data_IF_794386862352
#
_entry.id   IF_794386862352
#
_cell.length_a   1.000
_cell.length_b   1.000
_cell.length_c   1.000
_cell.angle_alpha   90.00
_cell.angle_beta   90.00
_cell.angle_gamma   90.00
#
_symmetry.space_group_name_H-M   'P 1'
#
loop_
_entity.id
_entity.type
_entity.pdbx_description
1 polymer ?
#
# COMPACT_ATOMS: atom_id res chain seq x y z
N UNK A 1 -8.55 9.53 -3.77
CA UNK A 1 -9.80 9.97 -3.88
C UNK A 1 -10.04 11.25 -3.09
N UNK A 2 -9.24 11.95 -2.53
CA UNK A 2 -9.99 13.43 -2.18
C UNK A 2 -8.94 14.85 -2.25
N UNK A 3 -7.82 14.30 -3.06
CA UNK A 3 -7.30 15.52 -3.89
C UNK A 3 -6.63 15.25 -4.88
N UNK A 4 -6.93 14.37 -5.53
CA UNK A 4 -6.64 14.17 -7.06
C UNK A 4 -5.04 13.59 -7.43
N UNK A 5 -3.97 14.07 -6.14
CA UNK A 5 -2.79 14.19 -6.55
C UNK A 5 -2.38 12.91 -5.13
N UNK A 6 -1.34 12.03 -5.58
CA UNK A 6 -0.56 11.85 -4.44
C UNK A 6 0.95 11.98 -4.58
N UNK A 7 1.96 12.50 -3.92
CA UNK A 7 2.99 12.95 -3.69
C UNK A 7 3.55 12.21 -4.72
N UNK A 8 4.26 12.65 -6.03
CA UNK A 8 5.36 11.40 -6.69
C UNK A 8 6.24 10.82 -6.01
N UNK A 9 6.71 10.92 -5.08
CA UNK A 9 7.28 9.95 -5.17
C UNK A 9 7.24 8.71 -3.46
N UNK A 10 6.56 8.91 -2.78
CA UNK A 10 5.33 7.93 -2.14
C UNK A 10 4.76 7.65 -2.94
N UNK A 11 4.02 7.73 -4.12
CA UNK A 11 3.43 6.84 -5.22
C UNK A 11 4.51 6.32 -6.08
N UNK A 12 5.20 6.67 -6.06
CA UNK A 12 6.50 5.33 -6.90
C UNK A 12 6.95 4.75 -6.20
N UNK A 13 7.38 4.64 -5.19
CA UNK A 13 7.52 3.80 -4.37
C UNK A 13 6.45 2.81 -3.55
N UNK A 14 5.32 3.38 -3.69
CA UNK A 14 4.35 2.12 -3.18
C UNK A 14 3.84 0.96 -4.72
N UNK A 15 3.96 1.15 -5.99
CA UNK A 15 4.05 1.05 -7.04
C UNK A 15 5.18 0.26 -7.47
N UNK A 16 5.76 0.75 -7.42
CA UNK A 16 7.45 0.19 -7.68
C UNK A 16 7.52 -1.51 -6.34
N UNK A 17 7.16 -1.34 -5.22
CA UNK A 17 7.47 -2.43 -4.51
C UNK A 17 6.45 -3.33 -4.51
N UNK A 18 5.49 -3.27 -5.63
CA UNK A 18 4.73 -4.01 -6.09
C UNK A 18 5.64 -5.65 -6.90
N UNK A 19 6.55 -5.14 -7.44
CA UNK A 19 7.37 -5.72 -8.32
C UNK A 19 8.05 -6.49 -7.64
N UNK A 20 8.82 -5.62 -6.22
CA UNK A 20 9.89 -5.99 -5.27
C UNK A 20 9.52 -7.58 -4.92
N UNK A 21 9.68 -9.03 -5.65
CA UNK A 21 8.88 -10.01 -4.65
C UNK A 21 9.72 -11.06 -3.78
N UNK A 22 10.83 -10.55 -4.03
CA UNK A 22 11.71 -11.43 -3.71
C UNK A 22 13.03 -10.52 -2.18
N UNK A 23 12.70 -9.34 -2.30
CA UNK A 23 13.77 -8.55 -1.22
C UNK A 23 13.52 -8.48 -0.22
N UNK A 24 14.25 -9.31 0.35
CA UNK A 24 14.35 -9.55 1.94
C UNK A 24 14.51 -7.94 3.02
N UNK A 25 14.85 -6.91 2.30
CA UNK A 25 15.19 -5.65 2.05
C UNK A 25 13.59 -4.69 2.51
N UNK A 26 13.22 -4.47 3.25
CA UNK A 26 12.15 -3.98 3.59
C UNK A 26 12.22 -2.57 3.21
N UNK A 27 13.55 -1.85 3.76
CA UNK A 27 13.91 -0.71 3.67
C UNK A 27 14.05 -0.01 1.92
N UNK A 28 14.81 -1.17 1.51
CA UNK A 28 14.67 -0.84 0.04
C UNK A 28 13.49 -0.82 -0.62
N UNK A 29 12.36 -1.98 -0.48
CA UNK A 29 11.37 -2.70 -1.20
C UNK A 29 10.62 -1.29 -0.67
N UNK A 30 10.46 -0.19 0.26
CA UNK A 30 9.40 0.23 0.97
C UNK A 30 10.09 1.97 -0.12
N UNK A 31 11.36 2.21 -0.53
CA UNK A 31 12.27 3.38 -0.71
C UNK A 31 12.34 3.98 0.24
N UNK A 32 12.97 3.54 1.38
CA UNK A 32 13.44 3.77 2.73
C UNK A 32 11.76 5.07 3.58
N UNK A 33 12.41 5.71 3.92
CA UNK A 33 11.50 6.50 5.25
C UNK A 33 11.07 7.57 4.38
N UNK A 34 11.26 8.18 3.17
CA UNK A 34 10.94 8.89 1.94
C UNK A 34 9.79 8.34 1.41
N UNK A 35 9.64 6.72 1.05
CA UNK A 35 8.36 6.28 0.92
C UNK A 35 7.44 6.09 1.39
N UNK A 36 7.83 6.08 2.53
CA UNK A 36 6.38 6.01 4.05
C UNK A 36 6.30 6.81 4.55
N UNK A 37 7.07 8.13 4.17
CA UNK A 37 6.89 9.44 4.86
C UNK A 37 5.58 10.30 5.10
N UNK A 38 4.85 9.89 3.96
CA UNK A 38 3.37 10.41 3.64
C UNK A 38 2.44 9.85 4.54
N UNK A 39 2.96 8.34 5.26
CA UNK A 39 1.76 7.79 6.36
C UNK A 39 2.50 8.02 7.89
N UNK A 40 3.54 8.67 7.98
CA UNK A 40 4.05 8.71 9.44
C UNK A 40 3.54 9.72 9.99
N UNK A 41 2.76 10.65 9.77
CA UNK A 41 2.17 11.89 9.79
C UNK A 41 0.64 11.26 10.88
N UNK A 42 -0.03 10.45 10.17
CA UNK A 42 -1.30 9.83 10.60
C UNK A 42 -1.02 8.67 11.98
N UNK A 43 0.34 8.23 11.65
CA UNK A 43 0.99 7.23 12.71
C UNK A 43 0.86 7.97 14.08
N UNK A 44 1.76 9.25 13.51
CA UNK A 44 2.46 9.84 15.09
C UNK A 44 1.30 10.35 15.92
N UNK A 45 0.25 10.61 15.25
CA UNK A 45 -1.16 11.29 15.99
C UNK A 45 -1.46 10.84 17.08
N UNK A 46 -1.33 11.70 18.40
CA UNK A 46 -1.72 11.04 19.77
C UNK A 46 -3.69 10.96 19.34
N UNK A 47 -4.00 12.01 19.15
CA UNK A 47 -5.57 11.85 18.36
C UNK A 47 -6.24 11.94 17.41
N UNK A 48 -6.26 10.96 16.88
CA UNK A 48 -6.57 10.52 15.72
C UNK A 48 -7.78 11.54 14.52
N UNK A 49 -8.02 12.20 13.60
CA UNK A 49 -9.35 12.65 12.93
C UNK A 49 -10.16 11.60 12.23
N UNK A 50 -11.38 11.66 12.31
CA UNK A 50 -11.99 10.86 11.45
C UNK A 50 -11.50 10.48 10.00
N UNK A 51 -10.61 10.69 9.27
CA UNK A 51 -9.88 10.66 8.18
C UNK A 51 -8.84 9.61 8.45
N UNK A 52 -8.13 9.94 9.34
CA UNK A 52 -6.86 9.12 10.04
C UNK A 52 -7.60 7.40 10.20
N UNK A 53 -8.69 7.67 11.56
CA UNK A 53 -9.04 6.60 11.63
C UNK A 53 -9.61 5.70 10.30
N UNK A 54 -9.76 5.98 9.40
CA UNK A 54 -10.73 5.82 7.91
C UNK A 54 -9.42 5.07 7.15
N UNK A 55 -8.50 5.55 6.98
CA UNK A 55 -6.86 5.45 6.68
C UNK A 55 -6.46 4.12 7.56
N UNK A 56 -6.60 3.85 8.76
CA UNK A 56 -6.17 3.03 9.61
C UNK A 56 -7.29 1.81 9.18
N UNK A 57 -8.60 1.97 8.65
CA UNK A 57 -9.47 0.76 8.40
C UNK A 57 -9.20 0.33 7.31
N UNK A 58 -8.27 1.04 6.52
CA UNK A 58 -8.05 0.49 5.15
C UNK A 58 -6.48 0.04 5.45
N UNK A 59 -6.16 -0.09 6.21
CA UNK A 59 -4.40 -0.58 6.66
C UNK A 59 -4.54 -1.63 7.36
N UNK A 60 -5.74 -2.17 8.44
CA UNK A 60 -6.41 -2.95 9.01
C UNK A 60 -6.96 -4.07 7.87
N UNK A 61 -7.93 -3.38 7.12
CA UNK A 61 -8.70 -4.06 5.85
C UNK A 61 -7.36 -5.29 4.93
N UNK A 62 -6.84 -4.26 4.67
CA UNK A 62 -5.48 -5.27 3.66
C UNK A 62 -4.72 -5.81 3.91
N UNK A 63 -4.14 -5.69 5.96
CA UNK A 63 -3.41 -7.09 6.75
C UNK A 63 -4.57 -7.96 6.36
N UNK A 64 -6.07 -8.04 6.59
CA UNK A 64 -7.13 -9.19 6.73
C UNK A 64 -6.63 -9.59 5.15
N UNK A 65 -6.83 -8.74 4.42
CA UNK A 65 -7.11 -9.42 3.10
C UNK A 65 -5.60 -10.46 2.39
N UNK A 66 -4.71 -9.68 3.02
CA UNK A 66 -3.19 -10.47 3.02
C UNK A 66 -3.31 -11.57 3.59
N UNK A 67 -3.74 -12.28 5.11
CA UNK A 67 -3.84 -13.02 5.69
C UNK A 67 -4.90 -14.29 4.64
N UNK A 68 -5.81 -14.08 4.16
CA UNK A 68 -6.91 -14.50 3.36
C UNK A 68 -5.91 -15.27 2.41
N UNK A 69 -5.06 -14.17 1.61
CA UNK A 69 -4.78 -14.25 0.10
C UNK A 69 -3.50 -15.29 0.75
N UNK A 70 -2.77 -15.18 1.57
CA UNK A 70 -1.45 -16.15 1.82
C UNK A 70 -2.18 -17.55 2.82
N UNK A 71 -3.55 -17.56 2.71
CA UNK A 71 -4.73 -18.94 2.90
C UNK A 71 -4.93 -19.66 1.63
N UNK A 72 -5.17 -18.91 0.59
CA UNK A 72 -5.91 -19.37 -0.63
C UNK A 72 -4.08 -19.48 -1.34
N UNK A 73 -4.09 -20.83 -1.30
CA UNK A 73 -2.43 -21.33 -2.41
C UNK A 73 -2.81 -20.68 -3.92
N UNK A 74 -3.91 -21.34 -4.28
CA UNK A 74 -4.29 -21.03 -5.54
C UNK A 74 -4.08 -19.73 -5.99
N UNK A 75 -4.90 -18.43 -5.11
CA UNK A 75 -5.25 -16.92 -5.30
C UNK A 75 -3.90 -16.56 -5.32
N UNK A 76 -2.76 -17.22 -4.36
CA UNK A 76 -1.59 -16.66 -4.34
C UNK A 76 -0.44 -16.78 -5.04
N UNK A 77 -0.75 -18.00 -5.95
CA UNK A 77 0.11 -18.43 -6.88
C UNK A 77 -0.03 -17.88 -7.88
N UNK A 78 -1.30 -17.86 -8.41
CA UNK A 78 -2.03 -17.00 -9.83
C UNK A 78 -1.28 -15.42 -9.37
N UNK A 79 -1.80 -15.00 -8.57
CA UNK A 79 -0.61 -13.14 -8.20
C UNK A 79 0.32 -13.35 -8.39
N UNK A 80 1.19 -14.08 -7.96
CA UNK A 80 3.00 -14.29 -8.06
C UNK A 80 3.10 -14.27 -9.42
N UNK A 81 2.39 -15.44 -10.08
CA UNK A 81 3.16 -15.25 -11.43
C UNK A 81 2.92 -14.18 -12.63
N UNK A 82 1.21 -13.85 -12.15
CA UNK A 82 0.88 -12.64 -13.06
C UNK A 82 2.01 -11.62 -12.51
N UNK A 83 2.71 -11.27 -11.48
CA UNK A 83 3.34 -10.22 -11.17
C UNK A 83 4.85 -10.53 -11.80
N UNK A 84 5.21 -11.91 -11.98
CA UNK A 84 6.34 -12.16 -12.14
C UNK A 84 6.88 -12.04 -13.87
N UNK A 85 5.64 -12.47 -14.61
CA UNK A 85 5.10 -12.26 -15.73
C UNK A 85 5.14 -10.66 -16.97
N UNK A 86 4.83 -9.80 -15.24
CA UNK A 86 4.76 -8.39 -15.91
C UNK A 86 6.41 -7.41 -15.42
N UNK A 87 7.05 -8.41 -14.23
CA UNK A 87 8.32 -7.84 -14.46
C UNK A 87 9.61 -8.39 -15.13
N UNK A 88 9.30 -9.39 -15.54
CA UNK A 88 10.18 -10.25 -16.91
C UNK A 88 9.83 -10.01 -17.96
N UNK A 89 8.35 -9.06 -18.42
CA UNK A 89 8.11 -9.12 -19.58
C UNK A 89 8.56 -7.63 -19.95
N UNK A 90 8.86 -7.00 -19.78
CA UNK A 90 8.96 -5.24 -19.43
C UNK A 90 7.43 -4.54 -19.91
N UNK A 91 6.42 -5.54 -19.74
CA UNK A 91 5.59 -5.30 -19.38
C UNK A 91 4.79 -3.90 -19.07
N UNK A 92 5.57 -3.21 -18.02
CA UNK A 92 5.34 -1.92 -17.27
C UNK A 92 7.52 -1.31 -17.72
N UNK A 93 6.89 -0.01 -18.42
CA UNK A 93 8.16 0.72 -18.21
C UNK A 93 8.58 1.86 -17.10
N UNK A 94 7.25 2.33 -16.93
CA UNK A 94 7.61 3.09 -15.57
C UNK A 94 6.11 2.72 -14.61
N UNK A 95 6.06 2.63 -13.45
CA UNK A 95 5.23 2.38 -12.90
C UNK A 95 4.26 3.08 -12.25
N UNK A 96 4.30 3.99 -12.85
CA UNK A 96 3.30 5.33 -11.97
C UNK A 96 2.81 5.53 -13.38
N UNK A 97 3.26 5.27 -14.76
CA UNK A 97 2.90 5.59 -15.80
C UNK A 97 0.95 5.45 -16.00
N UNK A 98 0.44 5.66 -17.09
CA UNK A 98 -1.19 5.69 -16.64
C UNK A 98 -1.55 4.21 -17.13
N UNK A 99 -0.53 3.32 -17.93
CA UNK A 99 -0.53 2.05 -18.39
C UNK A 99 -0.26 1.07 -17.38
N UNK A 100 1.05 1.54 -16.35
CA UNK A 100 1.44 0.55 -15.32
C UNK A 100 0.31 0.60 -14.56
N UNK A 101 0.12 1.53 -14.36
CA UNK A 101 -1.47 1.67 -13.38
C UNK A 101 -2.68 1.02 -13.88
N UNK A 102 -2.70 0.82 -14.85
CA UNK A 102 -3.94 0.09 -15.30
C UNK A 102 -3.75 -1.41 -15.32
N UNK A 103 -2.51 -1.89 -15.40
CA UNK A 103 -2.23 -3.11 -15.17
C UNK A 103 -1.97 -3.59 -13.85
N UNK A 104 -1.09 -2.73 -12.86
CA UNK A 104 -1.73 -2.68 -11.95
C UNK A 104 -3.49 -2.80 -11.21
N UNK A 105 -4.33 -2.40 -11.49
CA UNK A 105 -5.39 -1.98 -11.34
C UNK A 105 -6.46 -3.54 -12.17
N UNK A 106 -5.61 -3.71 -12.93
CA UNK A 106 -6.18 -4.83 -13.16
C UNK A 106 -5.61 -6.48 -12.77
N UNK A 107 -4.90 -6.47 -12.14
CA UNK A 107 -4.14 -7.28 -11.13
C UNK A 107 -5.19 -7.56 -9.86
N UNK A 108 -5.37 -5.66 -9.17
CA UNK A 108 -6.37 -5.91 -8.42
C UNK A 108 -7.64 -6.30 -8.70
N UNK A 109 -8.18 -6.16 -9.98
CA UNK A 109 -9.46 -6.41 -9.55
C UNK A 109 -10.06 -8.51 -10.26
N UNK A 110 -8.92 -8.39 -11.00
CA UNK A 110 -8.39 -10.19 -11.03
C UNK A 110 -8.41 -11.04 -9.69
N UNK A 111 -7.77 -10.52 -9.03
CA UNK A 111 -7.39 -11.14 -7.91
C UNK A 111 -7.64 -10.67 -6.43
N UNK A 112 -7.17 -9.69 -5.88
CA UNK A 112 -7.47 -9.07 -4.30
C UNK A 112 -8.86 -8.19 -4.66
N UNK A 113 -9.28 -7.80 -5.32
CA UNK A 113 -11.04 -7.66 -5.38
C UNK A 113 -11.95 -8.82 -5.56
N UNK A 114 -11.09 -9.89 -5.35
CA UNK A 114 -12.49 -11.36 -5.22
C UNK A 114 -12.31 -11.64 -3.77
N UNK A 115 -11.58 -11.44 -2.75
CA UNK A 115 -11.65 -11.45 -0.92
C UNK A 115 -12.12 -10.72 -0.45
N UNK A 116 -12.69 -11.31 0.78
CA UNK A 116 -12.99 -10.02 1.88
C UNK A 116 -12.04 -10.03 2.76
N UNK A 117 -12.26 -8.92 3.71
CA UNK A 117 -13.32 -7.93 3.15
C UNK A 117 -13.31 -6.80 2.41
N UNK A 118 -14.51 -6.52 1.64
CA UNK A 118 -14.03 -5.62 0.54
C UNK A 118 -13.66 -4.07 0.78
N UNK A 119 -12.97 -3.50 0.30
CA UNK A 119 -12.38 -2.19 0.97
C UNK A 119 -13.56 -1.01 -0.09
N UNK A 120 -14.13 -0.63 0.95
CA UNK A 120 -15.39 0.43 1.03
C UNK A 120 -14.58 1.69 0.58
N UNK A 121 -14.35 2.37 -0.07
CA UNK A 121 -13.44 3.55 -0.55
C UNK A 121 -14.76 4.81 -0.26
N UNK A 122 -14.17 5.43 0.29
CA UNK A 122 -15.98 6.66 0.69
C UNK A 122 -15.02 8.22 0.03
N UNK A 123 -15.95 8.23 -0.56
CA UNK A 123 -15.37 10.13 -1.47
C UNK A 123 -16.48 10.25 -2.26
N UNK A 124 -16.54 11.66 -2.91
CA UNK A 124 -17.39 12.42 -3.22
C UNK A 124 -17.67 11.30 -4.72
N UNK A 125 -19.05 10.87 -4.80
CA UNK A 125 -19.15 10.69 -6.02
C UNK A 125 -18.36 11.30 -7.12
N UNK A 126 -18.72 12.46 -7.36
CA UNK A 126 -18.06 13.14 -8.74
C UNK A 126 -16.40 12.31 -9.26
N UNK A 127 -15.99 12.00 -8.11
CA UNK A 127 -14.15 11.50 -8.60
C UNK A 127 -14.57 10.04 -8.21
N UNK A 128 -15.24 9.02 -8.25
CA UNK A 128 -15.76 7.71 -8.04
C UNK A 128 -15.98 7.74 -9.80
N UNK A 129 -16.73 8.77 -10.22
CA UNK A 129 -16.87 8.28 -12.02
C UNK A 129 -15.55 8.77 -13.06
N UNK A 130 -14.25 8.99 -12.46
CA UNK A 130 -13.60 8.94 -13.39
C UNK A 130 -12.49 7.50 -13.27
N UNK A 131 -12.53 6.72 -14.16
CA UNK A 131 -12.01 5.89 -14.79
C UNK A 131 -10.85 5.94 -14.27
N UNK A 132 -9.64 7.15 -14.54
CA UNK A 132 -8.65 7.10 -14.09
C UNK A 132 -8.24 7.57 -12.73
N UNK A 133 -9.36 7.54 -11.57
CA UNK A 133 -9.15 8.00 -10.35
C UNK A 133 -9.35 6.24 -10.23
N UNK A 134 -10.30 5.75 -10.36
CA UNK A 134 -10.52 4.26 -10.04
C UNK A 134 -9.45 3.40 -11.02
N UNK A 135 -8.76 3.50 -11.81
CA UNK A 135 -7.47 2.62 -11.91
C UNK A 135 -6.12 3.00 -10.81
N UNK A 136 -5.37 4.33 -10.78
CA UNK A 136 -5.11 4.78 -9.33
C UNK A 136 -5.42 4.49 -8.34
N UNK A 137 -6.51 4.34 -7.57
CA UNK A 137 -7.16 3.49 -6.41
C UNK A 137 -6.85 2.76 -6.53
N UNK A 138 -7.24 1.46 -7.49
CA UNK A 138 -6.85 0.12 -7.53
C UNK A 138 -5.31 -0.22 -7.12
N UNK A 139 -4.52 0.20 -8.36
CA UNK A 139 -3.00 0.29 -8.45
C UNK A 139 -2.45 0.63 -6.93
N UNK A 140 -3.03 1.88 -5.86
CA UNK A 140 -2.33 1.49 -4.87
C UNK A 140 -3.22 1.05 -3.69
N UNK A 141 -4.41 0.08 -3.99
CA UNK A 141 -4.48 -0.66 -2.50
C UNK A 141 -4.35 -2.40 -3.12
N UNK A 142 -3.17 -1.96 -4.73
CA UNK A 142 -2.43 -3.56 -4.54
C UNK A 142 -0.93 -3.22 -3.95
N UNK A 143 -0.97 -1.66 -4.35
CA UNK A 143 0.63 -1.64 -3.32
C UNK A 143 0.56 -2.07 -1.61
N UNK A 144 -0.83 -1.64 -1.31
CA UNK A 144 -1.17 -1.27 0.20
C UNK A 144 -1.08 -2.44 0.81
N UNK A 145 -1.60 -3.52 0.37
CA UNK A 145 -1.80 -5.44 -0.25
C UNK A 145 -0.24 -5.57 0.02
N UNK A 146 0.95 -5.58 -0.71
CA UNK A 146 2.13 -5.92 -1.16
C UNK A 146 2.96 -5.53 0.11
N UNK A 147 2.52 -4.01 0.50
CA UNK A 147 3.20 -3.66 1.97
C UNK A 147 2.48 -4.34 3.64
N UNK A 148 1.34 -4.90 3.60
CA UNK A 148 0.65 -5.84 4.50
C UNK A 148 1.54 -7.34 4.47
N UNK A 149 2.33 -7.82 3.04
CA UNK A 149 3.22 -8.91 3.06
C UNK A 149 3.89 -8.61 3.50
N UNK A 150 4.97 -7.57 3.43
CA UNK A 150 6.35 -7.19 3.81
C UNK A 150 6.25 -6.78 5.34
N UNK A 151 4.89 -6.70 5.87
CA UNK A 151 4.59 -6.44 7.30
C UNK A 151 5.01 -7.65 8.01
N UNK A 152 4.53 -8.66 7.29
CA UNK A 152 3.93 -10.12 7.83
C UNK A 152 4.85 -10.68 7.66
N UNK A 153 6.14 -10.74 6.67
CA UNK A 153 7.24 -11.42 6.91
C UNK A 153 7.84 -10.81 7.72
N UNK A 154 8.33 -9.44 8.37
CA UNK A 154 9.05 -9.09 9.33
C UNK A 154 8.26 -9.53 11.12
N UNK A 155 7.19 -10.23 10.77
CA UNK A 155 6.67 -10.82 11.77
C UNK A 155 5.76 -9.71 12.23
N UNK A 156 4.97 -8.49 11.76
CA UNK A 156 4.02 -7.71 11.78
C UNK A 156 2.30 -8.63 12.49
N UNK A 157 2.22 -8.30 12.77
CA UNK A 157 0.37 -8.84 13.44
C UNK A 157 -0.75 -7.29 13.23
N UNK A 158 -1.93 -7.79 13.05
CA UNK A 158 -2.81 -6.76 13.54
C UNK A 158 -3.03 -6.46 14.83
N UNK A 159 -3.07 -7.18 15.70
CA UNK A 159 -2.99 -6.66 17.20
C UNK A 159 -1.79 -6.03 17.39
N UNK A 160 -0.95 -6.23 16.89
CA UNK A 160 0.42 -5.05 17.52
C UNK A 160 0.08 -3.64 16.79
N UNK A 161 -0.99 -2.90 15.64
CA UNK A 161 -1.47 -1.98 15.35
C UNK A 161 -2.15 -1.10 16.58
N UNK A 162 -3.19 -2.73 17.16
CA UNK A 162 -4.25 -2.62 17.60
C UNK A 162 -3.54 -1.89 19.37
N UNK A 163 -3.01 -2.67 20.28
CA UNK A 163 -2.20 -2.47 21.08
C UNK A 163 -1.28 -1.70 21.15
N UNK A 164 -0.27 -1.51 19.98
CA UNK A 164 1.10 -1.01 19.89
C UNK A 164 0.80 0.48 19.76
N UNK A 165 -0.42 0.98 19.69
CA UNK A 165 -0.58 2.06 19.31
C UNK A 165 0.35 3.58 19.06
N UNK A 166 0.55 3.58 21.06
CA UNK A 166 1.49 4.62 21.68
C UNK A 166 3.23 4.40 21.02
N UNK A 167 3.50 2.85 20.89
CA UNK A 167 5.06 2.42 20.44
C UNK A 167 4.44 2.84 18.85
N UNK A 168 3.74 2.97 18.26
CA UNK A 168 3.96 3.09 16.78
C UNK A 168 4.44 4.89 16.43
N UNK A 169 3.32 5.57 17.18
CA UNK A 169 3.22 6.67 17.26
C UNK A 169 4.70 7.65 17.74
N UNK A 170 5.06 6.68 18.52
CA UNK A 170 6.57 7.18 19.17
C UNK A 170 7.59 6.78 17.92
N UNK A 171 7.46 5.63 17.34
CA UNK A 171 8.32 5.34 16.10
C UNK A 171 8.18 6.15 14.87
N UNK A 172 7.20 6.35 14.97
CA UNK A 172 6.51 7.15 13.71
C UNK A 172 6.92 8.57 13.35
N UNK A 173 7.24 9.43 14.57
CA UNK A 173 8.01 10.29 15.42
C UNK A 173 9.26 10.50 15.33
N UNK A 174 9.86 9.71 15.53
CA UNK A 174 11.11 9.91 15.34
C UNK A 174 11.91 9.47 13.89
N UNK A 175 11.16 8.81 12.75
CA UNK A 175 11.24 8.74 11.50
C UNK A 175 10.74 10.02 10.94
N UNK A 176 10.16 10.82 11.59
CA UNK A 176 9.60 12.20 10.91
C UNK A 176 10.90 13.07 11.52
N UNK A 177 11.34 13.30 12.63
CA UNK A 177 12.13 14.19 12.94
C UNK A 177 13.70 13.24 12.22
N UNK A 178 14.21 12.15 12.20
CA UNK A 178 15.30 12.04 11.25
C UNK A 178 15.09 12.29 10.08
N UNK A 179 14.12 12.27 9.16
CA UNK A 179 13.40 12.65 7.81
C UNK A 179 13.57 14.37 7.36
N UNK A 180 13.10 15.02 8.50
CA UNK A 180 13.78 16.58 9.05
C UNK A 180 15.19 16.90 9.49
N UNK A 181 15.82 16.01 9.83
CA UNK A 181 17.57 16.32 9.90
C UNK A 181 18.31 16.17 9.07
N UNK A 182 17.71 15.17 8.26
CA UNK A 182 18.67 14.58 7.21
C UNK A 182 18.25 15.62 5.65
N UNK A 183 17.59 16.44 5.46
CA UNK A 183 17.22 17.32 4.41
C UNK A 183 18.75 17.99 4.03
N UNK A 184 19.55 17.53 3.77
CA UNK A 184 20.50 18.30 2.96
C UNK A 184 21.27 17.71 1.67
#
# INVERSE_FOLDING_TARGET
ARRGHGQPEPLRCALESILVLNENDTEMALGGVQGVYAGLPDIARKSPDPSAVERLRYAIAMIDIQKRLRRDTTAASRLRSQLEEIRDGKTIQDPVSPEGIAVFADIYSATVSLLSPKIVIRGSERHLKDETIVLKVRAVLLAGVRAAYLFHELGGRKWQILLGRKRLADSARRLLDAHSMGGY
#
